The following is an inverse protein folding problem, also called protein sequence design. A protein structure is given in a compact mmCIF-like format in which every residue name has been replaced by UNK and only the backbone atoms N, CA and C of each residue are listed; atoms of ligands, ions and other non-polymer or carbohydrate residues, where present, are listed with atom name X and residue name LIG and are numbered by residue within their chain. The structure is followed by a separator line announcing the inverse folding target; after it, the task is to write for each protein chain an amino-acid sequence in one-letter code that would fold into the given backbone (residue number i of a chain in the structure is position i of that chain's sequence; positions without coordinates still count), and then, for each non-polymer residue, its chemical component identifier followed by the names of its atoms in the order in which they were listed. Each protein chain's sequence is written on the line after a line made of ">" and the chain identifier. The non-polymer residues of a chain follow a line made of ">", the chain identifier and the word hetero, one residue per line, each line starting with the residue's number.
data_IF_815597767988
#
_entry.id   IF_815597767988
#
_cell.length_a   1.000
_cell.length_b   1.000
_cell.length_c   1.000
_cell.angle_alpha   90.00
_cell.angle_beta   90.00
_cell.angle_gamma   90.00
#
_symmetry.space_group_name_H-M   'P 1'
#
loop_
_entity.id
_entity.type
_entity.pdbx_description
1 polymer ?
#
# COMPACT_ATOMS: atom_id res chain seq x y z
N UNK A 1 -12.74 21.37 -14.56
CA UNK A 1 -11.77 20.42 -13.33
C UNK A 1 -12.87 19.32 -13.16
N UNK A 2 -12.54 18.06 -13.16
CA UNK A 2 -12.81 16.75 -12.91
C UNK A 2 -12.40 17.01 -11.18
N UNK A 3 -13.49 16.08 -10.52
CA UNK A 3 -12.82 15.56 -9.07
C UNK A 3 -12.15 15.45 -8.94
N UNK A 4 -11.33 14.92 -9.63
CA UNK A 4 -9.72 13.79 -9.71
C UNK A 4 -8.72 14.79 -9.79
N UNK A 5 -8.80 16.01 -10.97
CA UNK A 5 -7.39 17.25 -10.51
C UNK A 5 -7.97 18.04 -9.18
N UNK A 6 -8.96 18.06 -8.96
CA UNK A 6 -9.44 19.06 -7.90
C UNK A 6 -8.74 18.40 -6.43
N UNK A 7 -8.78 16.89 -6.31
CA UNK A 7 -8.40 15.98 -5.17
C UNK A 7 -6.92 16.17 -5.18
N UNK A 8 -6.38 15.85 -6.83
CA UNK A 8 -4.90 15.68 -7.04
C UNK A 8 -4.12 17.63 -6.55
N UNK A 9 -4.54 18.60 -7.15
CA UNK A 9 -4.27 19.34 -6.59
C UNK A 9 -4.07 20.15 -5.33
N UNK A 10 -5.69 19.93 -4.21
CA UNK A 10 -5.19 19.74 -3.11
C UNK A 10 -3.99 19.12 -2.05
N UNK A 11 -3.97 17.97 -2.95
CA UNK A 11 -2.93 16.56 -2.18
C UNK A 11 -1.47 17.42 -2.94
N UNK A 12 -1.53 18.03 -3.76
CA UNK A 12 0.10 18.26 -4.34
C UNK A 12 -0.10 19.97 -3.04
N UNK A 13 -0.64 20.57 -2.84
CA UNK A 13 -0.31 21.98 -1.98
C UNK A 13 -0.06 21.62 -0.59
N UNK A 14 -0.73 20.18 -0.29
CA UNK A 14 -0.59 20.17 1.24
C UNK A 14 0.72 18.97 1.37
N UNK A 15 1.55 19.14 0.37
CA UNK A 15 2.50 18.24 0.33
C UNK A 15 3.94 19.04 -0.08
N UNK A 16 3.46 20.17 -0.82
CA UNK A 16 4.49 21.57 -0.83
C UNK A 16 4.30 22.41 0.69
N UNK A 17 3.30 22.29 1.07
CA UNK A 17 3.43 23.13 2.69
C UNK A 17 4.04 22.29 3.32
N UNK A 18 4.17 20.90 3.39
CA UNK A 18 4.90 19.96 4.34
C UNK A 18 6.47 20.41 3.92
N UNK A 19 6.80 19.59 2.97
CA UNK A 19 8.25 19.96 2.52
C UNK A 19 8.83 21.22 2.83
N UNK A 20 7.57 22.30 2.40
CA UNK A 20 8.48 23.55 3.26
C UNK A 20 8.78 24.09 4.79
N UNK A 21 8.01 23.08 5.47
CA UNK A 21 8.10 22.65 6.72
C UNK A 21 9.15 22.13 7.65
N UNK A 22 9.45 21.09 6.51
CA UNK A 22 10.30 20.40 6.64
C UNK A 22 11.80 20.71 6.89
N UNK A 23 11.80 21.15 5.51
CA UNK A 23 12.76 22.31 5.04
C UNK A 23 13.63 23.22 6.29
N UNK A 24 12.43 24.17 6.39
CA UNK A 24 12.74 24.78 8.01
C UNK A 24 12.93 24.17 9.13
N UNK A 25 12.48 23.26 9.58
CA UNK A 25 12.94 22.20 10.74
C UNK A 25 14.50 21.64 10.71
N UNK A 26 14.53 21.07 8.85
CA UNK A 26 16.14 20.31 8.76
C UNK A 26 16.91 21.45 9.17
N UNK A 27 17.11 22.76 8.39
CA UNK A 27 17.47 24.01 8.35
C UNK A 27 18.40 24.44 10.24
N UNK A 28 17.17 24.05 10.95
CA UNK A 28 16.43 24.82 12.21
C UNK A 28 18.26 23.31 12.91
N UNK A 29 18.10 21.73 12.69
CA UNK A 29 18.70 21.22 13.28
C UNK A 29 20.22 20.90 12.44
N UNK A 30 20.31 21.21 11.51
CA UNK A 30 21.41 21.29 11.15
C UNK A 30 22.32 22.52 11.57
N UNK A 31 21.61 23.49 12.22
CA UNK A 31 22.28 24.93 12.77
C UNK A 31 22.42 24.84 14.23
N UNK A 32 23.91 25.48 14.71
CA UNK A 32 24.55 25.78 16.35
C UNK A 32 23.54 25.71 17.11
N UNK A 33 22.17 26.46 16.58
CA UNK A 33 21.22 26.84 18.08
C UNK A 33 20.86 25.20 18.07
N UNK A 34 21.02 24.15 17.50
CA UNK A 34 20.05 23.13 17.40
C UNK A 34 20.91 22.42 19.00
N UNK A 35 22.05 22.72 18.92
CA UNK A 35 22.93 22.47 19.85
C UNK A 35 22.68 22.67 21.59
N UNK A 36 22.19 24.34 20.73
CA UNK A 36 21.58 25.23 22.44
C UNK A 36 20.17 24.84 23.26
N UNK A 37 19.45 24.24 22.38
CA UNK A 37 18.11 23.59 23.22
C UNK A 37 18.40 22.13 24.05
N UNK A 38 17.31 22.14 24.84
CA UNK A 38 17.37 20.73 25.56
C UNK A 38 17.18 19.49 25.09
N UNK A 39 17.82 18.45 25.02
CA UNK A 39 18.28 17.12 24.80
C UNK A 39 16.44 17.03 24.69
N UNK A 40 15.40 17.12 25.53
CA UNK A 40 14.33 16.53 25.29
C UNK A 40 13.34 17.08 23.98
N UNK A 41 13.81 18.92 23.65
CA UNK A 41 13.41 19.40 22.52
C UNK A 41 14.17 18.33 21.70
N UNK A 42 15.38 17.99 21.71
CA UNK A 42 16.07 17.59 20.18
C UNK A 42 15.70 16.30 20.03
N UNK A 43 15.55 15.69 20.77
CA UNK A 43 14.19 14.30 20.58
C UNK A 43 12.52 14.82 20.07
N UNK A 44 11.78 15.78 20.34
CA UNK A 44 10.75 15.83 20.38
C UNK A 44 10.81 16.40 18.61
N UNK A 45 11.59 17.17 18.59
CA UNK A 45 12.15 18.04 17.00
C UNK A 45 12.21 16.60 15.86
N UNK A 46 13.57 15.66 16.44
CA UNK A 46 13.47 14.19 15.64
C UNK A 46 12.30 13.04 15.44
N UNK A 47 11.42 13.04 16.70
CA UNK A 47 10.01 12.25 16.72
C UNK A 47 9.25 13.12 15.79
N UNK A 48 8.96 14.36 15.81
CA UNK A 48 8.30 15.77 14.30
C UNK A 48 8.36 15.05 13.19
N UNK A 49 10.09 15.09 12.43
CA UNK A 49 10.74 14.95 11.42
C UNK A 49 10.12 13.40 10.87
N UNK A 50 10.66 12.17 11.73
CA UNK A 50 9.94 11.16 11.25
C UNK A 50 8.90 11.14 11.02
N UNK A 51 7.51 11.48 11.97
CA UNK A 51 6.20 11.87 12.05
C UNK A 51 5.67 12.42 10.51
N UNK A 52 6.46 13.94 9.77
CA UNK A 52 6.47 14.28 8.67
C UNK A 52 6.55 13.99 7.75
N UNK A 53 7.81 12.85 7.54
CA UNK A 53 8.10 12.16 6.76
C UNK A 53 7.49 10.66 6.33
N UNK A 54 6.73 10.58 7.02
CA UNK A 54 6.32 9.33 6.82
C UNK A 54 4.95 9.76 6.30
N UNK A 55 4.20 10.83 6.79
CA UNK A 55 3.02 11.86 6.00
C UNK A 55 3.31 12.19 4.87
N UNK A 56 4.58 12.88 4.23
CA UNK A 56 5.06 13.30 2.92
C UNK A 56 5.28 11.63 1.92
N UNK A 57 5.29 10.90 2.53
CA UNK A 57 5.26 9.81 1.82
C UNK A 57 3.77 8.88 1.45
N UNK A 58 3.42 8.95 2.57
CA UNK A 58 1.47 8.79 2.62
C UNK A 58 0.97 9.84 1.33
N UNK A 59 1.61 11.37 1.40
CA UNK A 59 0.40 12.15 0.42
C UNK A 59 0.81 11.63 -0.60
N UNK A 60 2.28 11.68 -1.09
CA UNK A 60 2.73 11.31 -2.40
C UNK A 60 2.41 10.13 -3.18
N UNK A 61 2.16 9.01 -2.26
CA UNK A 61 1.11 7.75 -2.78
C UNK A 61 -0.07 8.04 -2.73
N UNK A 62 -0.67 9.24 -2.22
CA UNK A 62 -2.26 9.73 -2.54
C UNK A 62 -2.36 10.26 -3.45
N UNK A 63 -1.22 11.48 -3.91
CA UNK A 63 -1.09 11.95 -5.22
C UNK A 63 -0.97 11.07 -6.38
N UNK A 64 -0.08 10.04 -5.90
CA UNK A 64 0.10 9.17 -7.27
C UNK A 64 -1.08 8.24 -7.94
N UNK A 65 -1.80 7.81 -6.76
CA UNK A 65 -3.22 7.01 -7.03
C UNK A 65 -4.33 8.30 -7.62
N UNK A 66 -4.23 9.31 -6.83
CA UNK A 66 -4.99 10.73 -7.77
C UNK A 66 -4.74 10.50 -9.27
N UNK A 67 -3.77 10.93 -9.28
CA UNK A 67 -3.19 10.90 -11.00
C UNK A 67 -3.47 9.74 -11.68
N UNK A 68 -3.62 8.59 -11.22
CA UNK A 68 -3.76 7.46 -11.68
C UNK A 68 -2.24 7.18 -12.48
N UNK A 69 -1.05 7.69 -11.62
CA UNK A 69 0.23 7.06 -11.89
C UNK A 69 0.90 5.95 -10.74
N UNK A 70 -0.43 5.70 -9.83
CA UNK A 70 0.06 4.03 -9.78
C UNK A 70 -0.55 3.31 -10.61
N UNK A 71 0.59 2.63 -11.08
CA UNK A 71 0.13 1.38 -11.79
C UNK A 71 -0.10 0.41 -10.83
N UNK A 72 -1.39 -0.08 -10.65
CA UNK A 72 -0.87 -1.51 -9.64
C UNK A 72 -0.09 -2.44 -10.61
N UNK A 73 1.03 -2.73 -10.08
CA UNK A 73 1.67 -3.93 -10.42
C UNK A 73 0.66 -4.97 -9.32
N UNK A 74 -0.03 -5.27 -10.61
CA UNK A 74 -0.37 -6.99 -9.65
C UNK A 74 1.04 -7.66 -10.25
N UNK A 75 2.04 -7.89 -9.80
CA UNK A 75 3.22 -9.28 -9.65
C UNK A 75 1.85 -10.55 -9.54
N UNK A 76 1.98 -10.72 -10.80
CA UNK A 76 1.87 -11.80 -11.43
C UNK A 76 2.87 -12.60 -11.46
N UNK A 77 3.22 -13.46 -10.41
CA UNK A 77 4.62 -13.85 -9.97
C UNK A 77 4.86 -14.65 -11.45
N UNK A 78 6.53 -14.28 -11.88
CA UNK A 78 6.66 -14.29 -13.30
C UNK A 78 6.76 -16.01 -13.49
N UNK A 79 6.64 -16.85 -12.49
CA UNK A 79 6.21 -18.09 -12.72
C UNK A 79 4.59 -18.36 -12.35
N UNK A 80 3.72 -19.24 -12.90
CA UNK A 80 2.65 -19.40 -12.54
C UNK A 80 1.81 -20.06 -10.88
N UNK A 81 3.29 -20.20 -10.31
CA UNK A 81 2.60 -20.33 -8.57
C UNK A 81 2.90 -19.47 -7.78
N UNK A 82 1.56 -18.81 -7.36
CA UNK A 82 1.41 -17.62 -6.30
C UNK A 82 0.29 -18.37 -5.45
N UNK A 83 -0.11 -18.51 -4.40
CA UNK A 83 -1.41 -19.06 -3.90
C UNK A 83 -1.46 -18.29 -2.49
N UNK A 84 -2.83 -17.51 -2.41
CA UNK A 84 -3.06 -17.46 -0.87
C UNK A 84 -2.98 -18.28 -0.31
N UNK A 85 -2.41 -18.80 1.11
CA UNK A 85 -3.09 -19.29 1.76
C UNK A 85 -3.55 -19.28 3.24
N UNK A 86 -4.43 -19.82 3.65
CA UNK A 86 -4.50 -19.36 5.17
C UNK A 86 -4.42 -20.69 6.15
N UNK A 87 -3.29 -20.56 6.97
CA UNK A 87 -2.59 -21.22 8.16
C UNK A 87 -3.74 -21.45 9.35
N UNK A 88 -4.71 -22.49 9.40
CA UNK A 88 -5.47 -22.27 10.40
C UNK A 88 -5.16 -22.55 12.09
N UNK A 89 -4.03 -23.22 11.88
CA UNK A 89 -3.03 -23.20 13.39
C UNK A 89 -2.60 -22.18 13.71
N UNK A 90 -2.12 -20.92 12.81
CA UNK A 90 -1.84 -20.02 13.53
C UNK A 90 -3.01 -18.58 12.81
N UNK A 91 -3.62 -18.85 12.54
CA UNK A 91 -5.19 -18.04 12.14
C UNK A 91 -4.53 -16.60 11.03
N UNK A 92 -3.55 -16.86 10.35
CA UNK A 92 -2.74 -15.92 9.01
C UNK A 92 -2.93 -16.67 7.88
N UNK A 93 -2.69 -15.41 6.76
CA UNK A 93 -2.69 -15.42 5.45
C UNK A 93 -1.66 -15.29 5.44
N UNK A 94 -0.98 -16.34 4.29
CA UNK A 94 0.71 -16.39 4.03
C UNK A 94 0.77 -16.81 2.58
N UNK A 95 2.21 -16.48 1.63
CA UNK A 95 1.80 -16.65 0.40
C UNK A 95 2.82 -17.84 -0.09
N UNK A 96 2.48 -18.71 -0.87
CA UNK A 96 3.57 -19.80 -0.61
C UNK A 96 3.72 -19.81 -2.76
N UNK A 97 4.73 -20.84 -2.91
CA UNK A 97 4.93 -20.66 -4.68
C UNK A 97 5.39 -22.28 -5.22
N UNK A 98 4.79 -23.37 -3.90
CA UNK A 98 5.37 -24.96 -4.47
C UNK A 98 3.64 -25.41 -4.41
N UNK A 99 3.56 -26.01 -5.52
CA UNK A 99 1.90 -26.21 -6.52
C UNK A 99 1.73 -27.71 -5.77
N UNK A 100 3.08 -28.30 -5.14
CA UNK A 100 2.95 -30.10 -4.90
C UNK A 100 2.93 -30.20 -3.35
N UNK A 101 2.27 -29.11 -2.49
CA UNK A 101 1.64 -29.14 -1.41
C UNK A 101 0.36 -29.68 -1.36
N UNK A 102 0.50 -30.71 -0.72
CA UNK A 102 -1.49 -31.18 -0.38
C UNK A 102 -2.45 -30.88 0.45
N UNK A 103 -1.36 -29.63 1.44
CA UNK A 103 -2.11 -28.84 2.08
C UNK A 103 -2.55 -27.20 1.81
N UNK A 104 -2.76 -27.03 0.54
CA UNK A 104 -1.98 -25.71 -0.28
C UNK A 104 -2.84 -24.81 -1.59
N UNK A 105 -4.31 -25.10 -1.30
CA UNK A 105 -5.12 -24.53 -2.43
C UNK A 105 -6.20 -23.90 -1.79
N UNK A 106 -6.03 -22.29 -1.67
CA UNK A 106 -7.43 -21.82 -1.35
C UNK A 106 -8.51 -21.92 -2.10
N UNK A 107 -9.06 -22.64 -2.08
CA UNK A 107 -10.77 -22.94 -2.84
C UNK A 107 -11.47 -21.89 -3.05
N UNK A 108 -12.08 -21.64 -3.88
CA UNK A 108 -13.30 -20.33 -3.73
C UNK A 108 -14.03 -21.58 -4.86
N UNK A 109 -15.41 -21.56 -3.98
CA UNK A 109 -16.54 -21.95 -5.10
C UNK A 109 -16.84 -20.84 -6.14
N UNK A 110 -17.62 -21.09 -7.04
CA UNK A 110 -18.45 -19.97 -7.71
C UNK A 110 -19.13 -19.14 -7.36
N UNK A 111 -20.21 -19.60 -6.40
CA UNK A 111 -21.17 -18.61 -5.52
C UNK A 111 -20.17 -17.62 -5.09
N UNK A 112 -18.90 -17.94 -4.15
CA UNK A 112 -17.87 -17.03 -3.93
C UNK A 112 -17.58 -15.88 -4.28
N UNK A 113 -17.03 -16.52 -5.82
CA UNK A 113 -16.52 -15.93 -6.89
C UNK A 113 -17.51 -14.72 -7.73
N UNK A 114 -18.99 -15.35 -7.27
CA UNK A 114 -20.20 -14.61 -7.53
C UNK A 114 -20.20 -13.11 -7.08
N UNK A 115 -20.12 -13.46 -5.52
CA UNK A 115 -20.73 -12.60 -4.59
C UNK A 115 -19.06 -11.40 -4.49
N UNK A 116 -17.76 -11.72 -4.85
CA UNK A 116 -16.90 -11.12 -4.86
C UNK A 116 -16.78 -10.21 -6.17
N UNK A 117 -17.34 -10.81 -7.39
CA UNK A 117 -17.44 -9.59 -8.32
C UNK A 117 -18.65 -8.46 -8.28
N UNK A 118 -19.54 -8.59 -7.27
CA UNK A 118 -20.62 -7.26 -6.89
C UNK A 118 -19.47 -6.28 -6.23
N UNK A 119 -18.54 -6.94 -5.29
CA UNK A 119 -17.40 -5.68 -4.33
C UNK A 119 -17.03 -4.90 -5.54
N UNK A 120 -17.35 -3.28 -5.00
CA UNK A 120 -17.07 -2.87 -5.53
C UNK A 120 -15.47 -2.03 -5.07
N UNK A 121 -14.91 -2.66 -3.83
CA UNK A 121 -14.04 -2.71 -2.97
C UNK A 121 -12.66 -3.23 -3.45
N UNK A 122 -12.95 -4.29 -3.76
CA UNK A 122 -11.93 -4.77 -4.32
C UNK A 122 -11.30 -4.49 -5.67
N UNK A 123 -10.23 -4.03 -5.50
CA UNK A 123 -9.36 -3.92 -6.60
C UNK A 123 -8.75 -4.98 -7.72
N UNK A 124 -9.78 -5.76 -8.29
CA UNK A 124 -9.94 -6.52 -9.27
C UNK A 124 -10.42 -6.49 -10.55
N UNK A 125 -9.58 -6.54 -11.58
CA UNK A 125 -10.13 -6.54 -13.07
C UNK A 125 -10.40 -7.78 -13.60
N UNK A 126 -11.73 -7.76 -12.81
CA UNK A 126 -12.98 -9.41 -13.53
C UNK A 126 -13.03 -9.16 -14.80
N UNK A 127 -12.52 -8.39 -15.42
CA UNK A 127 -12.71 -8.98 -17.26
C UNK A 127 -11.40 -9.59 -17.76
N UNK A 128 -10.98 -9.57 -16.65
CA UNK A 128 -9.21 -10.21 -17.09
C UNK A 128 -8.95 -11.14 -16.43
N UNK A 129 -10.02 -11.78 -15.29
CA UNK A 129 -9.35 -13.10 -14.91
C UNK A 129 -10.37 -14.04 -15.18
N UNK A 130 -9.23 -15.10 -15.20
CA UNK A 130 -9.28 -16.41 -15.60
C UNK A 130 -10.17 -17.26 -14.74
N UNK A 131 -10.86 -18.40 -14.92
CA UNK A 131 -11.34 -18.84 -13.53
C UNK A 131 -11.10 -20.26 -14.09
N UNK A 132 -10.31 -20.98 -13.39
CA UNK A 132 -9.91 -22.35 -14.26
C UNK A 132 -10.85 -23.61 -12.67
N UNK A 133 -11.70 -24.89 -13.31
CA UNK A 133 -12.18 -25.49 -12.20
C UNK A 133 -10.85 -26.26 -12.19
N UNK A 134 -10.96 -26.81 -10.84
CA UNK A 134 -10.02 -27.63 -10.04
C UNK A 134 -10.53 -29.22 -11.01
N UNK A 135 -9.39 -29.68 -11.04
CA UNK A 135 -8.77 -30.99 -11.56
C UNK A 135 -9.60 -32.13 -10.81
N UNK A 136 -10.83 -32.64 -11.08
CA UNK A 136 -11.10 -33.71 -10.62
C UNK A 136 -9.74 -34.62 -10.08
N UNK A 137 -9.61 -35.26 -8.74
CA UNK A 137 -8.83 -36.40 -8.51
C UNK A 137 -9.31 -37.64 -9.45
N UNK A 138 -8.50 -37.91 -10.12
CA UNK A 138 -8.69 -39.60 -10.16
C UNK A 138 -8.08 -40.67 -9.52
#
# INVERSE_FOLDING_TARGET
>A
MTNKEINAEKLNVELFELENKMKKLQEFVDSDDFLSISTINQMLLANQMVGMAMYRDSLNKRLRLAMNKIKYTVQVLPNNKGYINFEADEQRYTLDTDDESEHFQTHFTQSEINEFKKRKDLAIDWDRVIIEPVKAEN
#
